data_IF_871922909488
#
_entry.id   IF_871922909488
#
_cell.length_a   1.000
_cell.length_b   1.000
_cell.length_c   1.000
_cell.angle_alpha   90.00
_cell.angle_beta   90.00
_cell.angle_gamma   90.00
#
_symmetry.space_group_name_H-M   'P 1'
#
loop_
_entity.id
_entity.type
_entity.pdbx_description
1 polymer ?
#
# COMPACT_ATOMS: atom_id res chain seq x y z
N UNK A 1 -3.31 -6.67 -5.72
CA UNK A 1 -2.39 -5.87 -6.52
C UNK A 1 -0.99 -6.40 -6.90
N UNK A 2 -0.90 -7.10 -7.51
CA UNK A 2 0.76 -7.35 -8.26
C UNK A 2 1.25 -6.47 -9.41
N UNK A 3 2.34 -6.20 -9.06
CA UNK A 3 3.21 -4.99 -10.76
C UNK A 3 4.55 -6.06 -10.79
N UNK A 4 3.89 -5.95 -12.64
CA UNK A 4 4.56 -6.69 -13.29
C UNK A 4 5.14 -5.68 -13.93
N UNK A 5 6.36 -5.49 -14.56
CA UNK A 5 7.35 -5.34 -15.38
C UNK A 5 7.10 -5.98 -16.42
N UNK A 6 6.64 -5.17 -17.67
CA UNK A 6 6.76 -5.50 -19.33
C UNK A 6 7.78 -4.53 -20.18
N UNK A 7 8.69 -5.47 -20.51
CA UNK A 7 10.06 -5.32 -21.38
C UNK A 7 9.20 -4.78 -22.78
N UNK A 8 8.57 -3.75 -23.32
CA UNK A 8 7.90 -3.37 -24.63
C UNK A 8 8.89 -3.91 -25.79
N UNK A 9 7.94 -5.27 -26.61
CA UNK A 9 8.68 -5.45 -27.94
C UNK A 9 9.14 -4.25 -29.05
N UNK A 10 10.20 -4.32 -29.11
CA UNK A 10 11.01 -2.58 -30.88
C UNK A 10 10.23 -2.22 -30.92
N UNK A 11 9.48 -1.12 -31.09
CA UNK A 11 8.27 -0.33 -32.51
C UNK A 11 8.08 1.19 -31.87
N UNK A 12 8.77 1.99 -31.83
CA UNK A 12 8.35 3.36 -31.34
C UNK A 12 7.17 3.70 -30.24
N UNK A 13 7.92 3.51 -29.26
CA UNK A 13 7.61 4.56 -28.00
C UNK A 13 8.02 3.29 -26.66
N UNK A 14 9.44 2.56 -26.44
CA UNK A 14 9.63 2.01 -25.80
C UNK A 14 9.56 2.64 -24.34
N UNK A 15 8.78 3.27 -23.74
CA UNK A 15 8.85 3.10 -22.30
C UNK A 15 8.20 1.80 -21.67
N UNK A 16 9.61 1.56 -20.41
CA UNK A 16 9.08 0.57 -19.56
C UNK A 16 8.07 0.80 -18.84
N UNK A 17 6.86 -0.29 -19.06
CA UNK A 17 5.60 -0.28 -18.83
C UNK A 17 5.04 -1.23 -17.94
N UNK A 18 4.27 -0.21 -16.31
CA UNK A 18 3.98 -1.44 -15.23
C UNK A 18 2.91 -1.74 -15.53
N UNK A 19 2.00 -3.29 -15.46
CA UNK A 19 0.82 -3.36 -15.14
C UNK A 19 0.65 -3.77 -13.79
N UNK A 20 -0.69 -3.33 -13.72
CA UNK A 20 -1.48 -3.70 -12.45
C UNK A 20 -2.35 -5.14 -12.95
N UNK A 21 -2.27 -5.83 -12.37
CA UNK A 21 -2.60 -7.26 -12.22
C UNK A 21 -3.26 -7.93 -11.06
N UNK A 22 -3.95 -9.06 -10.77
CA UNK A 22 -4.24 -9.48 -9.68
C UNK A 22 -5.42 -8.82 -9.00
N UNK A 23 -6.71 -8.34 -9.36
CA UNK A 23 -7.58 -7.80 -8.97
C UNK A 23 -8.93 -9.26 -8.71
N UNK A 24 -8.32 -9.58 -8.24
CA UNK A 24 -8.80 -11.14 -7.93
C UNK A 24 -9.64 -10.82 -6.41
N UNK A 25 -10.96 -10.05 -5.79
CA UNK A 25 -10.67 -9.73 -5.02
C UNK A 25 -11.15 -8.23 -4.72
N UNK A 26 -10.59 -7.53 -5.76
CA UNK A 26 -11.61 -6.03 -6.02
C UNK A 26 -12.91 -6.65 -6.11
N UNK A 27 -13.88 -5.90 -5.33
CA UNK A 27 -15.28 -5.84 -5.89
C UNK A 27 -15.96 -5.11 -7.09
N UNK A 28 -16.19 -5.42 -8.20
CA UNK A 28 -16.55 -5.02 -9.01
C UNK A 28 -18.19 -4.41 -8.58
N UNK A 29 -19.02 -4.91 -7.97
CA UNK A 29 -20.72 -4.89 -8.27
C UNK A 29 -21.13 -4.39 -6.59
N UNK A 30 -20.13 -3.93 -5.73
CA UNK A 30 -20.93 -3.49 -4.45
C UNK A 30 -20.78 -4.40 -3.31
N UNK A 31 -20.51 -5.96 -3.89
CA UNK A 31 -20.60 -6.82 -2.76
C UNK A 31 -19.51 -6.96 -1.84
N UNK A 32 -19.69 -7.86 -1.00
CA UNK A 32 -18.86 -7.53 0.28
C UNK A 32 -17.16 -8.28 -0.11
N UNK A 33 -16.46 -7.33 0.27
CA UNK A 33 -14.84 -6.93 -0.31
C UNK A 33 -14.28 -7.95 0.30
N UNK A 34 -14.06 -9.21 -0.09
CA UNK A 34 -12.72 -9.88 0.42
C UNK A 34 -11.36 -9.86 0.23
N UNK A 35 -10.87 -8.59 0.15
CA UNK A 35 -9.75 -7.69 -0.38
C UNK A 35 -8.83 -8.37 1.17
N UNK A 36 -7.50 -9.11 -0.06
CA UNK A 36 -6.68 -9.99 0.56
C UNK A 36 -5.20 -9.08 0.97
N UNK A 37 -5.29 -8.45 2.05
CA UNK A 37 -4.36 -7.27 2.37
C UNK A 37 -3.29 -8.37 2.92
N UNK A 38 -1.69 -8.27 2.93
CA UNK A 38 -0.90 -8.38 3.14
C UNK A 38 -0.16 -8.01 5.03
N UNK A 39 0.23 -8.71 5.52
CA UNK A 39 0.20 -7.96 7.14
C UNK A 39 1.80 -6.85 7.18
N UNK A 40 2.34 -6.42 5.81
CA UNK A 40 2.98 -5.12 5.48
C UNK A 40 2.45 -4.52 5.20
N UNK A 41 0.85 -4.68 4.45
CA UNK A 41 0.48 -3.50 3.47
C UNK A 41 -1.00 -2.80 4.28
N UNK A 42 -1.30 -3.80 5.14
CA UNK A 42 -2.68 -3.26 5.85
C UNK A 42 -2.62 -2.16 6.82
N UNK A 43 -3.56 -1.24 7.18
CA UNK A 43 -3.64 -0.63 8.16
C UNK A 43 -5.44 -0.62 8.40
N UNK A 44 -5.72 -0.52 9.57
CA UNK A 44 -7.29 -1.21 9.95
C UNK A 44 -7.85 0.65 9.55
N UNK A 45 -8.68 0.16 8.95
CA UNK A 45 -9.76 1.70 8.69
C UNK A 45 -11.42 1.37 8.73
N UNK A 46 -12.17 2.10 9.12
CA UNK A 46 -13.17 1.50 8.68
C UNK A 46 -14.57 2.56 7.88
N UNK A 47 -15.03 2.02 6.36
CA UNK A 47 -15.39 0.59 6.49
C UNK A 47 -14.33 -0.30 6.33
N UNK A 48 -13.13 -1.45 6.34
CA UNK A 48 -12.42 -2.12 6.31
C UNK A 48 -11.59 -2.69 4.89
N UNK A 49 -12.57 -2.77 4.25
CA UNK A 49 -11.91 -2.17 2.56
C UNK A 49 -13.15 -0.75 2.04
N UNK A 50 -12.22 0.42 1.47
CA UNK A 50 -12.04 1.30 0.96
C UNK A 50 -10.99 1.61 -0.25
N UNK A 51 -11.70 2.73 -0.93
CA UNK A 51 -10.74 3.71 -1.98
C UNK A 51 -9.27 4.03 -1.15
N UNK A 52 -9.31 4.84 0.75
CA UNK A 52 -8.25 4.51 0.99
C UNK A 52 -7.49 3.63 1.50
N UNK A 53 -7.48 2.84 1.58
CA UNK A 53 -6.86 1.02 2.02
C UNK A 53 -6.45 0.88 1.00
N UNK A 54 -7.38 0.82 -0.43
CA UNK A 54 -5.90 0.96 -1.63
C UNK A 54 -5.29 1.90 -1.97
N UNK A 55 -5.47 3.06 -1.68
CA UNK A 55 -4.33 4.07 -1.77
C UNK A 55 -3.33 3.83 -0.81
N UNK A 56 -3.54 3.19 0.32
CA UNK A 56 -2.35 3.39 1.35
C UNK A 56 -1.38 2.03 0.93
N UNK A 57 -2.54 1.14 0.30
CA UNK A 57 -1.50 -0.52 -0.21
C UNK A 57 -0.76 -0.11 -1.75
N UNK A 58 -1.24 0.98 -2.35
CA UNK A 58 -0.22 1.53 -3.60
C UNK A 58 1.16 2.38 -2.85
N UNK A 59 0.91 3.05 -1.76
CA UNK A 59 2.03 3.63 -0.92
C UNK A 59 3.22 2.12 -0.72
N UNK A 60 2.23 1.07 -0.32
CA UNK A 60 3.35 -0.05 0.08
C UNK A 60 3.99 -0.54 -0.99
N UNK A 61 3.34 -0.62 -2.23
CA UNK A 61 3.92 -0.79 -3.15
C UNK A 61 5.05 -0.47 -3.89
N UNK A 62 4.88 1.08 -3.72
CA UNK A 62 5.82 1.77 -4.55
C UNK A 62 6.97 1.98 -3.20
N UNK A 63 6.51 1.90 -2.14
CA UNK A 63 7.96 1.79 -0.98
C UNK A 63 8.88 0.13 -1.48
N UNK A 64 7.90 -0.47 -2.10
CA UNK A 64 8.61 -2.02 -2.15
C UNK A 64 9.79 -1.93 -3.51
N UNK A 65 8.65 -1.20 -4.51
CA UNK A 65 9.62 -0.45 -6.41
C UNK A 65 11.31 0.11 -5.88
N UNK A 66 10.95 1.20 -4.57
CA UNK A 66 12.08 1.93 -4.31
C UNK A 66 13.01 0.66 -3.41
N UNK A 67 12.82 0.52 -2.56
CA UNK A 67 13.84 -0.15 -1.46
C UNK A 67 14.11 -1.60 -1.84
N UNK A 68 13.00 -2.37 -2.66
CA UNK A 68 13.30 -3.76 -3.05
C UNK A 68 12.86 -4.86 -2.46
N UNK A 69 12.55 -4.13 -1.21
CA UNK A 69 11.87 -4.85 0.38
C UNK A 69 10.63 -4.19 0.63
N UNK A 70 9.80 -5.21 1.40
CA UNK A 70 8.37 -5.27 1.92
C UNK A 70 8.53 -4.04 3.02
N UNK A 71 7.64 -3.16 2.90
CA UNK A 71 7.23 -1.99 4.30
C UNK A 71 7.18 -3.22 5.48
N UNK A 72 8.76 -2.78 6.59
CA UNK A 72 9.19 -3.26 7.62
C UNK A 72 9.35 -4.90 7.36
N UNK A 73 10.30 -4.93 6.48
CA UNK A 73 10.61 -6.47 5.93
C UNK A 73 11.42 -7.26 7.24
N UNK A 74 11.86 -6.21 7.75
CA UNK A 74 12.71 -6.51 9.22
C UNK A 74 11.63 -7.67 10.09
N UNK A 75 10.12 -7.61 10.19
CA UNK A 75 9.52 -8.56 11.24
C UNK A 75 9.14 -9.64 10.43
N UNK A 76 9.93 -9.91 9.41
CA UNK A 76 8.79 -11.16 8.66
C UNK A 76 9.24 -12.50 9.27
N UNK A 77 10.24 -12.80 10.34
CA UNK A 77 10.94 -13.80 11.15
C UNK A 77 9.51 -13.87 12.15
N UNK A 78 9.19 -12.50 12.48
CA UNK A 78 8.01 -12.70 13.91
C UNK A 78 6.78 -13.30 13.75
N UNK A 79 6.46 -14.39 14.56
CA UNK A 79 5.08 -14.71 14.79
C UNK A 79 4.24 -14.05 14.60
N UNK A 80 4.11 -12.54 15.82
CA UNK A 80 3.53 -11.50 15.71
C UNK A 80 3.46 -10.72 14.75
N UNK A 81 4.14 -10.39 13.93
CA UNK A 81 4.26 -9.58 12.58
C UNK A 81 3.07 -8.62 12.22
N UNK A 82 2.03 -8.83 12.57
CA UNK A 82 0.64 -8.57 11.92
C UNK A 82 0.48 -7.37 12.76
N UNK A 83 0.42 -8.11 13.81
CA UNK A 83 0.33 -6.97 15.74
C UNK A 83 1.52 -5.60 15.89
N UNK A 84 2.94 -6.11 15.22
CA UNK A 84 4.24 -4.82 15.43
C UNK A 84 3.80 -4.35 13.94
N UNK A 85 3.53 -4.31 12.85
CA UNK A 85 3.05 -3.32 11.96
C UNK A 85 2.28 -2.93 11.59
N UNK A 86 1.29 -3.06 12.48
CA UNK A 86 -0.19 -2.60 12.59
C UNK A 86 -0.13 -1.57 13.52
N UNK A 87 0.80 -1.76 14.80
CA UNK A 87 1.20 -0.85 15.87
C UNK A 87 1.85 0.35 15.63
N UNK A 88 2.93 0.54 14.62
CA UNK A 88 3.65 0.97 14.19
C UNK A 88 3.13 1.90 13.20
N UNK A 89 1.76 1.60 12.10
CA UNK A 89 0.93 2.52 11.65
C UNK A 89 -0.04 2.70 12.52
N UNK A 90 -0.62 2.83 13.36
CA UNK A 90 -1.43 3.21 14.36
C UNK A 90 -0.19 4.76 15.07
N UNK A 91 0.72 4.15 15.28
CA UNK A 91 1.76 4.87 16.14
C UNK A 91 1.82 6.52 14.91
N UNK A 92 1.89 6.19 13.86
CA UNK A 92 2.20 6.85 12.34
C UNK A 92 3.83 6.40 12.04
N UNK A 93 4.35 5.71 12.67
CA UNK A 93 6.11 5.28 12.13
C UNK A 93 5.73 5.00 11.11
N UNK A 94 6.13 5.10 9.55
CA UNK A 94 6.36 4.61 8.81
C UNK A 94 7.30 4.67 7.95
N UNK A 95 7.39 3.57 7.40
CA UNK A 95 9.26 3.22 6.54
C UNK A 95 9.96 4.77 6.01
N UNK A 96 11.09 4.59 6.67
CA UNK A 96 11.87 6.10 6.60
C UNK A 96 12.43 5.78 4.84
N UNK A 97 11.33 6.73 3.67
CA UNK A 97 11.97 6.69 2.23
C UNK A 97 12.27 7.83 1.68
N UNK A 98 12.52 9.08 2.78
CA UNK A 98 12.79 10.27 2.66
C UNK A 98 14.41 10.06 1.61
N UNK A 99 14.86 9.61 1.66
CA UNK A 99 16.24 9.76 1.02
C UNK A 99 16.31 9.26 -0.28
N UNK A 100 15.11 8.34 -0.81
CA UNK A 100 14.70 7.78 -2.35
C UNK A 100 14.32 8.49 -3.00
N UNK A 101 14.70 8.41 -4.89
CA UNK A 101 13.81 8.84 -5.56
C UNK A 101 12.37 8.41 -5.33
N UNK A 102 11.38 9.94 -5.52
CA UNK A 102 9.88 9.17 -5.10
C UNK A 102 9.71 9.08 -4.12
N UNK A 103 10.71 9.27 -3.06
CA UNK A 103 10.04 9.35 -1.19
C UNK A 103 9.42 10.12 -0.46
N UNK A 104 9.50 11.16 -1.04
CA UNK A 104 8.15 12.44 -0.35
C UNK A 104 7.02 11.74 -1.12
N UNK A 105 6.63 11.33 -2.37
CA UNK A 105 5.64 10.75 -2.80
C UNK A 105 4.75 9.37 -1.62
N UNK A 106 5.67 8.65 -1.72
CA UNK A 106 5.71 7.16 -0.89
C UNK A 106 5.58 7.95 0.79
N UNK A 107 5.88 9.25 0.77
CA UNK A 107 5.42 9.64 2.37
C UNK A 107 4.16 10.06 2.63
N UNK A 108 3.87 11.06 0.96
CA UNK A 108 2.69 12.34 1.24
C UNK A 108 1.66 10.91 1.04
N UNK A 109 1.42 9.57 0.13
CA UNK A 109 0.63 8.65 0.42
C UNK A 109 0.40 7.49 1.76
N UNK A 110 1.32 7.86 2.78
CA UNK A 110 1.04 7.03 3.89
C UNK A 110 0.85 8.13 4.76
N UNK A 111 0.75 9.30 4.55
CA UNK A 111 0.29 10.42 5.40
C UNK A 111 -1.45 10.79 4.82
N UNK A 112 -1.91 10.84 3.40
CA UNK A 112 -2.66 11.19 3.28
C UNK A 112 -4.21 10.20 3.38
N UNK A 113 -3.52 9.15 4.06
CA UNK A 113 -4.45 8.03 4.78
C UNK A 113 -4.71 8.88 6.03
N UNK A 114 -4.31 9.68 6.39
CA UNK A 114 -3.97 9.96 8.24
C UNK A 114 -5.14 11.01 8.20
N UNK A 115 -5.43 12.24 6.75
CA UNK A 115 -6.57 13.20 6.56
C UNK A 115 -7.83 13.10 6.33
N UNK A 116 -8.48 11.65 5.96
CA UNK A 116 -9.79 11.46 6.07
C UNK A 116 -10.26 10.45 7.34
N UNK A 117 -9.43 9.77 8.02
CA UNK A 117 -9.55 9.31 9.27
C UNK A 117 -10.54 10.16 10.46
N UNK A 118 -9.61 10.95 10.67
CA UNK A 118 -10.06 12.13 11.62
C UNK A 118 -11.06 12.79 11.20
N UNK A 119 -11.71 13.00 9.79
CA UNK A 119 -13.35 13.04 9.75
C UNK A 119 -14.32 12.06 9.55
N UNK A 120 -13.97 11.02 9.41
CA UNK A 120 -14.83 9.91 9.72
C UNK A 120 -14.76 9.69 11.21
N UNK A 121 -13.79 9.92 12.31
CA UNK A 121 -13.88 10.23 13.88
C UNK A 121 -14.67 11.10 14.25
N UNK A 122 -14.50 12.01 13.80
CA UNK A 122 -15.19 13.51 13.80
C UNK A 122 -16.70 13.49 13.59
N UNK A 123 -17.47 12.41 13.63
CA UNK A 123 -18.81 12.70 13.33
C UNK A 123 -19.75 11.60 14.38
N UNK A 124 -19.85 12.08 15.91
CA UNK A 124 -20.83 11.81 17.08
C UNK A 124 -21.65 12.84 17.23
#
# INVERSE_FOLDING_TARGET
>A
MILTRTNGLTGWMGSDCLKLIDFGGAGSDGGEHGSCYQWYSYRRSTPEVSKQTDIFAFGCVICKTLTGRHPYHEFKAFDNRSHLVQQLYQENQFPDVINLSLGQLTQVLARHFQFHERDCQGIR
#
